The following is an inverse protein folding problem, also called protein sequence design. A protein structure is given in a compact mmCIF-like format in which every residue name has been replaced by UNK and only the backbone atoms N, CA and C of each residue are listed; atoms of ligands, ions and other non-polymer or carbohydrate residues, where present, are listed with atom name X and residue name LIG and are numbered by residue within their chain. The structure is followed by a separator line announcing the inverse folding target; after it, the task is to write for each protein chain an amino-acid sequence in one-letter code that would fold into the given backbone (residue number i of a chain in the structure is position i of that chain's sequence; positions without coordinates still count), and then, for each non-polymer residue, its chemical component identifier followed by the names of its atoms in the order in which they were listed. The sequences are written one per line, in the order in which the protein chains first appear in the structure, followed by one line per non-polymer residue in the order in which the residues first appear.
data_IF_499910129394
#
_entry.id   IF_499910129394
#
_cell.length_a   1.000
_cell.length_b   1.000
_cell.length_c   1.000
_cell.angle_alpha   90.00
_cell.angle_beta   90.00
_cell.angle_gamma   90.00
#
_symmetry.space_group_name_H-M   'P 1'
#
loop_
_entity.id
_entity.type
_entity.pdbx_description
1 polymer ?
#
# COMPACT_ATOMS: atom_id res chain seq x y z
N UNK A 1 -4.74 -58.21 -3.77
CA UNK A 1 -6.05 -58.14 -3.07
C UNK A 1 -6.22 -56.69 -2.01
N UNK A 2 -7.12 -55.78 -2.51
CA UNK A 2 -7.21 -54.12 -1.61
C UNK A 2 -6.05 -53.77 -0.83
N UNK A 3 -5.47 -53.13 -1.13
CA UNK A 3 -6.33 -51.44 -0.77
C UNK A 3 -6.92 -51.00 0.41
N UNK A 4 -5.96 -50.07 1.09
CA UNK A 4 -6.48 -49.20 1.89
C UNK A 4 -5.17 -47.87 2.21
N UNK A 5 -5.27 -47.20 1.69
CA UNK A 5 -4.40 -45.90 1.59
C UNK A 5 -5.59 -45.02 2.37
N UNK A 6 -4.80 -44.51 4.02
CA UNK A 6 -5.57 -43.94 4.81
C UNK A 6 -4.98 -42.53 4.86
N UNK A 7 -5.52 -42.08 3.77
CA UNK A 7 -5.57 -40.08 3.28
C UNK A 7 -6.76 -39.85 4.61
N UNK A 8 -5.93 -39.46 5.80
CA UNK A 8 -6.81 -38.96 7.04
C UNK A 8 -6.99 -37.27 6.16
N UNK A 9 -8.01 -36.92 5.56
CA UNK A 9 -8.22 -35.59 5.53
C UNK A 9 -8.32 -35.09 6.56
N UNK A 10 -7.48 -33.96 6.61
CA UNK A 10 -6.91 -32.79 7.35
C UNK A 10 -8.17 -31.80 7.04
N UNK A 11 -9.45 -32.06 7.50
CA UNK A 11 -10.03 -30.69 7.27
C UNK A 11 -9.60 -29.97 8.31
N UNK A 12 -9.22 -28.77 7.39
CA UNK A 12 -8.61 -27.44 7.67
C UNK A 12 -9.62 -26.35 7.86
N UNK A 13 -10.30 -26.40 9.14
CA UNK A 13 -11.42 -26.07 9.73
C UNK A 13 -11.07 -24.34 9.70
N UNK A 14 -11.42 -24.01 8.37
CA UNK A 14 -11.82 -22.36 8.28
C UNK A 14 -12.47 -21.74 9.34
N UNK A 15 -11.99 -21.51 10.77
CA UNK A 15 -12.80 -20.65 11.59
C UNK A 15 -11.83 -19.57 11.31
N UNK A 16 -12.81 -18.99 10.79
CA UNK A 16 -12.67 -17.00 10.67
C UNK A 16 -12.33 -16.46 11.87
N UNK A 17 -10.63 -16.96 12.69
CA UNK A 17 -10.29 -15.50 13.26
C UNK A 17 -9.61 -14.87 12.46
N UNK A 18 -10.02 -13.37 13.24
CA UNK A 18 -8.97 -12.46 12.40
C UNK A 18 -7.69 -12.59 12.98
N UNK A 19 -6.97 -12.09 12.35
CA UNK A 19 -5.48 -12.64 11.89
C UNK A 19 -5.24 -11.66 13.53
N UNK A 20 -4.17 -11.89 14.27
CA UNK A 20 -3.36 -11.04 15.06
C UNK A 20 -3.10 -9.67 14.20
N UNK A 21 -2.98 -8.75 14.47
CA UNK A 21 -2.23 -7.82 13.80
C UNK A 21 -0.68 -7.57 13.88
N UNK A 22 -0.03 -8.50 14.53
CA UNK A 22 1.22 -8.46 14.23
C UNK A 22 1.50 -9.49 13.12
N UNK A 23 0.46 -10.61 12.64
CA UNK A 23 0.55 -11.39 12.42
C UNK A 23 -0.16 -11.05 10.76
N UNK A 24 -0.38 -10.27 10.68
CA UNK A 24 -1.05 -9.33 9.20
C UNK A 24 0.16 -8.39 9.13
N UNK A 25 1.09 -7.89 10.15
CA UNK A 25 1.98 -7.12 9.66
C UNK A 25 2.57 -7.45 8.97
N UNK A 26 3.36 -8.75 9.26
CA UNK A 26 4.33 -9.90 8.74
C UNK A 26 3.92 -10.86 7.35
N UNK A 27 2.50 -10.80 7.15
CA UNK A 27 1.94 -11.31 6.11
C UNK A 27 1.74 -10.07 4.78
N UNK A 28 1.27 -8.34 5.10
CA UNK A 28 1.90 -7.76 4.44
C UNK A 28 2.86 -7.23 4.29
N UNK A 29 4.24 -7.41 4.98
CA UNK A 29 5.64 -7.10 4.50
C UNK A 29 6.09 -7.89 3.62
N UNK A 30 5.84 -9.75 3.65
CA UNK A 30 6.00 -10.57 2.92
C UNK A 30 5.50 -10.46 1.44
N UNK A 31 4.70 -9.44 1.26
CA UNK A 31 3.51 -9.70 0.56
C UNK A 31 4.17 -8.71 -0.42
N UNK A 32 4.77 -7.31 0.53
CA UNK A 32 5.20 -6.00 -0.57
C UNK A 32 6.57 -6.57 -0.69
N UNK A 33 7.58 -7.62 -0.15
CA UNK A 33 8.85 -8.01 -0.62
C UNK A 33 8.61 -8.82 -2.22
N UNK A 34 7.82 -9.03 -2.16
CA UNK A 34 7.51 -10.26 -3.03
C UNK A 34 7.24 -9.58 -4.12
N UNK A 35 6.57 -8.45 -4.10
CA UNK A 35 6.38 -7.60 -5.47
C UNK A 35 7.32 -7.25 -5.57
N UNK A 36 7.79 -6.34 -4.69
CA UNK A 36 9.27 -5.96 -5.04
C UNK A 36 10.46 -6.47 -5.69
N UNK A 37 10.86 -8.45 -5.39
CA UNK A 37 11.34 -8.71 -6.00
C UNK A 37 11.37 -9.54 -7.36
N UNK A 38 9.66 -9.72 -7.59
CA UNK A 38 9.17 -10.14 -8.94
C UNK A 38 9.68 -8.77 -9.93
N UNK A 39 9.23 -7.58 -9.46
CA UNK A 39 9.69 -6.37 -10.50
C UNK A 39 10.82 -6.03 -10.03
N UNK A 40 11.46 -6.16 -9.84
CA UNK A 40 13.30 -5.71 -9.49
C UNK A 40 13.18 -4.29 -9.01
N UNK A 41 12.29 -4.29 -8.21
CA UNK A 41 12.22 -2.13 -7.54
C UNK A 41 12.85 -2.05 -6.19
N UNK A 42 13.73 -1.76 -5.92
CA UNK A 42 14.86 -0.84 -5.04
C UNK A 42 13.86 0.02 -4.40
N UNK A 43 13.27 -0.13 -2.98
CA UNK A 43 12.58 0.58 -2.17
C UNK A 43 13.07 0.55 -0.77
N UNK A 44 13.00 1.54 -0.08
CA UNK A 44 13.23 1.90 1.15
C UNK A 44 12.54 1.64 1.90
N UNK A 45 12.21 1.27 3.38
CA UNK A 45 11.33 0.64 4.44
C UNK A 45 11.39 1.48 5.23
N UNK A 46 10.05 1.98 5.93
CA UNK A 46 10.40 2.73 7.29
C UNK A 46 9.70 1.41 8.60
N UNK A 47 10.02 2.28 10.20
CA UNK A 47 9.91 1.59 10.65
C UNK A 47 8.44 0.84 11.07
N UNK A 48 7.37 1.99 9.99
CA UNK A 48 6.08 1.44 10.37
C UNK A 48 5.55 0.35 9.08
N UNK A 49 6.38 -0.14 8.70
CA UNK A 49 5.97 -1.05 7.70
C UNK A 49 5.96 -0.49 6.07
N UNK A 50 5.75 1.16 5.75
CA UNK A 50 5.51 1.85 4.81
C UNK A 50 6.90 1.31 3.51
N UNK A 51 6.75 1.15 2.40
CA UNK A 51 7.82 0.87 1.58
C UNK A 51 7.84 2.45 0.44
N UNK A 52 8.63 3.08 0.11
CA UNK A 52 8.85 3.83 -0.76
C UNK A 52 9.72 3.76 -1.97
N UNK A 53 9.27 4.61 -2.82
CA UNK A 53 10.56 4.36 -4.13
C UNK A 53 10.45 5.81 -4.83
N UNK A 54 11.85 6.20 -4.93
CA UNK A 54 11.55 7.79 -5.72
C UNK A 54 12.00 7.62 -7.27
N UNK A 55 10.95 7.62 -8.40
CA UNK A 55 11.41 7.74 -9.92
C UNK A 55 12.20 8.65 -9.96
N UNK A 56 11.53 10.01 -9.94
CA UNK A 56 11.97 11.12 -9.82
C UNK A 56 11.95 12.11 -8.72
N UNK A 57 13.37 12.77 -8.17
CA UNK A 57 13.01 13.71 -7.16
C UNK A 57 12.62 15.01 -7.67
N UNK A 58 11.92 15.44 -6.29
CA UNK A 58 11.31 17.13 -6.37
C UNK A 58 12.18 17.92 -5.83
N UNK A 59 12.26 19.41 -6.23
CA UNK A 59 12.88 20.64 -6.77
C UNK A 59 11.97 21.50 -5.00
N UNK A 60 11.13 21.27 -5.27
CA UNK A 60 10.03 22.20 -4.57
C UNK A 60 10.06 21.86 -3.11
N UNK A 61 9.09 22.87 -2.25
CA UNK A 61 9.04 22.86 -0.90
C UNK A 61 8.46 21.24 -0.60
N UNK A 62 8.52 20.35 0.63
CA UNK A 62 8.76 19.45 1.29
C UNK A 62 7.03 20.06 1.93
N UNK A 63 6.29 18.98 2.27
CA UNK A 63 5.21 18.69 2.33
C UNK A 63 4.98 18.03 4.06
N UNK A 64 4.62 18.69 5.17
CA UNK A 64 4.14 17.65 6.46
C UNK A 64 3.08 17.09 5.93
N UNK A 65 2.96 16.09 7.42
CA UNK A 65 1.61 15.66 7.54
C UNK A 65 0.77 16.19 7.63
N UNK A 66 0.63 17.66 7.59
CA UNK A 66 -0.93 18.92 7.77
C UNK A 66 -1.30 19.13 6.91
N UNK A 67 -0.04 19.41 5.64
CA UNK A 67 -0.03 20.04 4.61
C UNK A 67 -0.94 19.70 3.64
N UNK A 68 -1.95 20.72 2.91
CA UNK A 68 -2.31 20.36 1.84
C UNK A 68 -2.25 20.45 0.16
N UNK A 69 -1.74 19.28 -0.61
CA UNK A 69 -1.44 19.19 -1.90
C UNK A 69 -1.93 18.69 -2.71
N UNK A 70 -1.66 18.87 -3.90
CA UNK A 70 -2.22 18.43 -5.25
C UNK A 70 -1.22 17.60 -5.95
N UNK A 71 -1.84 16.31 -5.81
CA UNK A 71 -1.98 14.79 -6.50
C UNK A 71 -2.20 14.84 -7.46
N UNK A 72 -1.57 14.13 -8.20
CA UNK A 72 -1.88 13.07 -9.01
C UNK A 72 -1.40 11.42 -9.18
N UNK A 73 -2.40 10.68 -8.99
CA UNK A 73 -1.93 9.11 -8.70
C UNK A 73 -2.48 8.38 -9.18
N UNK A 74 -2.41 6.75 -9.03
CA UNK A 74 -3.02 5.49 -9.48
C UNK A 74 -2.92 4.38 -8.49
N UNK A 75 -3.88 4.24 -7.59
CA UNK A 75 -3.80 3.15 -7.25
C UNK A 75 -4.34 1.55 -7.18
N UNK A 76 -3.49 0.91 -7.14
CA UNK A 76 -3.85 -0.85 -7.63
C UNK A 76 -2.71 -1.43 -6.20
N UNK A 77 -3.73 -2.75 -6.90
CA UNK A 77 -3.02 -3.85 -5.75
C UNK A 77 -1.94 -4.59 -6.22
N UNK A 78 -1.22 -5.70 -5.74
CA UNK A 78 -0.39 -6.44 -6.23
C UNK A 78 -0.01 -7.20 -7.16
N UNK A 79 -1.86 -7.16 -8.05
CA UNK A 79 -2.04 -7.94 -9.07
C UNK A 79 -1.64 -6.67 -10.22
N UNK A 80 -1.68 -5.91 -10.01
CA UNK A 80 -1.77 -4.38 -11.01
C UNK A 80 -3.08 -4.41 -11.12
N UNK A 81 -4.29 -4.88 -10.51
CA UNK A 81 -5.20 -4.40 -10.53
C UNK A 81 -5.84 -2.68 -10.21
N UNK A 82 -5.92 -1.98 -11.08
CA UNK A 82 -6.37 -0.52 -11.02
C UNK A 82 -7.66 -0.57 -10.03
N UNK A 83 -7.82 -0.13 -8.93
CA UNK A 83 -9.18 0.58 -8.10
C UNK A 83 -9.21 1.71 -7.94
N UNK A 84 -8.44 2.66 -7.81
CA UNK A 84 -8.75 4.41 -8.00
C UNK A 84 -7.35 4.75 -8.76
N UNK A 85 -8.08 6.43 -8.80
CA UNK A 85 -6.77 7.08 -9.93
C UNK A 85 -7.61 8.44 -10.56
N UNK A 86 -6.85 9.37 -10.11
CA UNK A 86 -7.09 10.58 -10.57
C UNK A 86 -6.90 11.14 -11.81
N UNK A 87 -7.69 12.45 -12.59
CA UNK A 87 -6.75 12.91 -13.42
C UNK A 87 -5.69 13.71 -13.69
N UNK A 88 -4.69 13.45 -14.75
CA UNK A 88 -3.47 13.84 -14.71
C UNK A 88 -3.35 15.17 -14.27
N UNK A 89 -4.11 16.11 -14.39
CA UNK A 89 -3.69 17.79 -13.39
C UNK A 89 -3.89 17.71 -12.05
N UNK A 90 -3.99 16.49 -11.31
CA UNK A 90 -4.09 16.06 -10.15
C UNK A 90 -5.40 16.42 -9.42
N UNK A 91 -5.56 16.38 -7.82
CA UNK A 91 -6.86 16.46 -7.30
C UNK A 91 -5.72 16.93 -5.62
N UNK A 92 -6.98 17.91 -4.99
CA UNK A 92 -6.35 18.34 -3.88
C UNK A 92 -6.76 17.37 -2.51
N UNK A 93 -5.77 17.35 -2.15
CA UNK A 93 -6.14 16.39 -0.44
C UNK A 93 -5.78 17.40 0.69
N UNK A 94 -6.26 17.48 1.73
CA UNK A 94 -5.20 17.56 3.25
C UNK A 94 -4.66 16.57 3.86
N UNK A 95 -3.56 16.40 4.16
CA UNK A 95 -3.34 15.15 4.44
C UNK A 95 -3.59 14.41 5.73
N UNK A 96 -4.16 15.07 6.79
CA UNK A 96 -4.62 14.72 7.72
C UNK A 96 -5.88 14.05 7.25
N UNK A 97 -6.81 13.99 6.19
CA UNK A 97 -7.98 13.74 5.82
C UNK A 97 -7.79 12.19 4.50
N UNK A 98 -7.00 11.62 4.75
CA UNK A 98 -6.23 10.54 3.88
C UNK A 98 -5.97 9.38 4.43
N UNK A 99 -5.96 8.30 3.89
CA UNK A 99 -5.17 7.08 4.59
C UNK A 99 -3.82 7.61 5.57
N UNK A 100 -3.50 7.05 6.55
CA UNK A 100 -2.18 6.98 7.30
C UNK A 100 -1.35 6.63 6.57
N UNK A 101 -1.23 5.74 5.46
CA UNK A 101 0.00 5.11 4.32
C UNK A 101 0.40 7.07 3.53
N UNK A 102 -0.94 7.74 2.86
CA UNK A 102 -0.53 8.77 2.74
C UNK A 102 -0.25 10.03 3.29
N UNK A 103 -0.71 9.91 4.72
CA UNK A 103 0.18 10.69 5.62
C UNK A 103 1.69 10.62 5.72
N UNK A 104 1.81 9.45 6.15
CA UNK A 104 3.15 9.19 6.33
C UNK A 104 4.01 9.13 5.03
N UNK A 105 3.68 8.37 3.91
CA UNK A 105 4.44 8.65 2.97
C UNK A 105 4.64 9.90 2.18
N UNK A 106 3.71 10.56 1.71
CA UNK A 106 4.07 11.73 0.78
C UNK A 106 4.74 12.82 1.38
N UNK A 107 4.88 13.40 2.57
CA UNK A 107 5.97 13.83 3.02
C UNK A 107 7.60 13.28 2.96
N UNK A 108 7.82 12.02 2.32
CA UNK A 108 8.91 11.75 1.92
C UNK A 108 9.19 12.07 0.45
N UNK A 109 8.61 12.83 0.05
CA UNK A 109 8.60 13.32 -1.17
C UNK A 109 8.77 15.07 -1.15
N UNK A 110 9.29 15.57 -2.06
CA UNK A 110 9.37 17.01 -2.23
C UNK A 110 8.42 17.32 -3.40
N UNK A 111 8.18 18.64 -3.62
CA UNK A 111 7.02 18.92 -4.74
C UNK A 111 7.84 18.69 -5.98
N UNK A 112 7.14 18.41 -6.98
CA UNK A 112 7.62 17.98 -8.52
C UNK A 112 7.99 16.64 -8.17
N UNK A 113 8.38 15.56 -7.17
CA UNK A 113 8.63 14.22 -7.29
C UNK A 113 7.70 13.21 -8.09
N UNK A 114 8.05 12.11 -8.25
CA UNK A 114 7.15 11.39 -8.45
C UNK A 114 8.08 9.68 -8.03
N UNK A 115 6.88 9.10 -7.35
CA UNK A 115 7.77 8.02 -6.31
C UNK A 115 5.90 7.09 -5.88
N UNK A 116 6.75 5.72 -5.82
CA UNK A 116 5.77 4.83 -5.24
C UNK A 116 5.61 4.44 -4.21
N UNK A 117 4.40 4.43 -3.69
CA UNK A 117 4.27 3.85 -2.00
C UNK A 117 3.68 2.42 -2.13
N UNK A 118 4.05 2.03 -1.15
CA UNK A 118 3.48 0.27 -0.97
C UNK A 118 2.92 0.34 0.41
N UNK A 119 1.77 0.27 0.76
CA UNK A 119 0.92 0.60 1.45
C UNK A 119 0.64 -0.82 2.20
N UNK A 120 1.24 -1.47 3.70
CA UNK A 120 0.60 -1.88 4.06
C UNK A 120 -1.00 -2.25 4.80
N UNK A 121 -1.98 -3.11 4.73
CA UNK A 121 -3.16 -2.93 4.62
C UNK A 121 -3.28 -2.14 6.36
N UNK A 122 -3.06 -1.96 6.90
CA UNK A 122 -2.96 -1.21 8.55
C UNK A 122 -2.72 -0.13 8.25
N UNK A 123 -2.12 0.17 6.98
CA UNK A 123 -1.53 1.92 6.92
C UNK A 123 -2.65 2.32 5.78
N UNK A 124 -3.56 1.55 5.62
CA UNK A 124 -4.73 1.95 4.32
C UNK A 124 -5.83 1.78 5.26
N UNK A 125 -6.67 0.54 4.63
CA UNK A 125 -8.36 0.32 5.01
C UNK A 125 -7.97 -0.86 5.84
N UNK A 126 -7.15 -1.53 6.49
CA UNK A 126 -6.78 -2.28 6.86
C UNK A 126 -8.06 -3.55 6.83
N UNK A 127 -8.56 -4.38 8.06
CA UNK A 127 -9.54 -5.60 8.63
C UNK A 127 -10.76 -5.59 8.03
N UNK A 128 -11.27 -4.41 8.07
CA UNK A 128 -12.48 -4.07 7.57
C UNK A 128 -12.36 -3.40 5.88
N UNK A 129 -11.30 -3.04 5.25
CA UNK A 129 -11.66 -2.84 3.70
C UNK A 129 -12.29 -1.32 3.93
N UNK A 130 -12.58 -0.75 2.96
CA UNK A 130 -13.65 0.10 2.08
C UNK A 130 -13.95 -0.25 0.67
N UNK A 131 -15.00 0.00 0.62
CA UNK A 131 -15.72 0.44 -1.11
C UNK A 131 -15.54 -1.03 -1.95
N UNK A 132 -14.73 -0.92 -2.88
CA UNK A 132 -14.58 -1.99 -3.30
C UNK A 132 -13.07 -2.96 -3.09
N UNK A 133 -12.57 -1.71 -1.75
CA UNK A 133 -11.18 -2.60 -1.29
C UNK A 133 -11.39 -3.36 0.02
N UNK A 134 -11.00 -4.68 -0.66
CA UNK A 134 -10.84 -5.90 0.77
C UNK A 134 -10.59 -5.79 1.81
N UNK A 135 -10.58 -6.36 2.83
CA UNK A 135 -10.00 -6.32 4.08
C UNK A 135 -8.42 -6.97 3.69
N UNK A 136 -7.62 -6.57 4.54
CA UNK A 136 -6.30 -7.14 4.72
C UNK A 136 -5.31 -6.78 3.29
N UNK A 137 -5.48 -5.85 2.64
CA UNK A 137 -5.28 -5.75 1.31
C UNK A 137 -4.17 -4.47 1.35
N UNK A 138 -3.33 -4.68 0.81
CA UNK A 138 -1.59 -4.21 0.43
C UNK A 138 -2.12 -3.01 -0.79
N UNK A 139 -1.59 -2.26 -0.76
CA UNK A 139 -2.17 -1.19 -1.63
C UNK A 139 -0.99 -0.34 -2.43
N UNK A 140 -0.81 -0.38 -3.52
CA UNK A 140 0.40 0.46 -4.23
C UNK A 140 -0.13 1.84 -4.81
N UNK A 141 0.28 2.87 -4.70
CA UNK A 141 0.35 3.93 -5.09
C UNK A 141 1.49 4.83 -6.20
N UNK A 142 1.22 4.54 -7.65
CA UNK A 142 2.20 5.69 -7.97
C UNK A 142 1.61 7.18 -7.65
N UNK A 143 2.94 7.88 -8.17
CA UNK A 143 2.10 9.44 -6.74
C UNK A 143 3.52 10.25 -7.56
N UNK A 144 2.51 11.13 -8.53
CA UNK A 144 3.25 12.74 -8.49
C UNK A 144 2.82 13.62 -7.81
N UNK A 145 3.79 14.41 -6.98
CA UNK A 145 3.17 15.34 -6.09
C UNK A 145 3.56 16.83 -6.77
N UNK A 146 2.64 17.23 -7.06
CA UNK A 146 2.22 18.82 -8.11
C UNK A 146 2.60 19.51 -7.39
N UNK A 147 1.51 19.82 -6.27
CA UNK A 147 1.79 21.18 -5.52
C UNK A 147 2.19 21.03 -4.12
N UNK A 148 2.50 21.73 -3.05
CA UNK A 148 2.38 21.64 -1.36
C UNK A 148 1.44 23.42 -1.55
N UNK A 149 0.29 22.94 -1.14
CA UNK A 149 -0.49 24.01 -0.89
C UNK A 149 -0.30 24.70 0.50
#
# INVERSE_FOLDING_TARGET
MRFLLFVSLVLVVLSCKKVDPAEQAQIDDEIIQDYLETYEIVAEKLDNGLYYSVEKAGTGPQPTEYSDVLVAYTGYFTNQSVFDESEPEGISFNLQQVIKGWTKGIPLFKQGARGTLYIPSALGYGTSGAGSIPPNKVLIFDIHLIEVL
#
